data_IF_414184049952
#
_entry.id   IF_414184049952
#
_cell.length_a   1.000
_cell.length_b   1.000
_cell.length_c   1.000
_cell.angle_alpha   90.00
_cell.angle_beta   90.00
_cell.angle_gamma   90.00
#
_symmetry.space_group_name_H-M   'P 1'
#
loop_
_entity.id
_entity.type
_entity.pdbx_description
1 polymer ?
#
# COMPACT_ATOMS: atom_id res chain seq x y z
N UNK A 1 12.90 -6.71 9.29
CA UNK A 1 11.94 -6.72 7.88
C UNK A 1 10.91 -5.99 8.01
N UNK A 2 10.48 -4.45 7.87
CA UNK A 2 9.60 -3.97 8.05
C UNK A 2 8.45 -4.13 7.19
N UNK A 3 8.00 -4.50 6.48
CA UNK A 3 6.89 -5.25 5.79
C UNK A 3 6.27 -6.51 6.68
N UNK A 4 7.28 -7.28 7.04
CA UNK A 4 6.17 -8.60 7.21
C UNK A 4 5.49 -8.43 8.65
N UNK A 5 5.39 -7.35 9.16
CA UNK A 5 4.70 -7.08 10.59
C UNK A 5 2.98 -6.86 10.21
N UNK A 6 2.61 -6.23 8.79
CA UNK A 6 1.29 -5.60 8.25
C UNK A 6 1.04 -6.79 7.24
N UNK A 7 1.05 -8.10 7.49
CA UNK A 7 0.54 -8.76 6.42
C UNK A 7 0.80 -8.89 4.79
N UNK A 8 2.15 -8.19 4.63
CA UNK A 8 2.83 -8.13 3.58
C UNK A 8 3.56 -9.21 3.17
N UNK A 9 3.19 -10.44 2.08
CA UNK A 9 4.08 -11.45 2.09
C UNK A 9 5.67 -10.94 1.98
N UNK A 10 6.06 -11.84 2.46
CA UNK A 10 7.87 -11.73 2.95
C UNK A 10 8.49 -11.56 1.13
N UNK A 11 8.39 -12.39 0.48
CA UNK A 11 8.75 -11.97 -1.02
C UNK A 11 8.27 -10.59 -1.75
N UNK A 12 6.91 -10.20 -1.27
CA UNK A 12 6.16 -8.89 -1.99
C UNK A 12 7.39 -7.88 -1.18
N UNK A 13 7.66 -7.63 -0.18
CA UNK A 13 8.63 -6.79 0.55
C UNK A 13 10.34 -7.00 0.28
N UNK A 14 10.74 -8.12 -0.75
CA UNK A 14 12.11 -8.07 -1.22
C UNK A 14 11.69 -7.70 -2.76
N UNK A 15 10.59 -7.74 -3.32
CA UNK A 15 10.27 -7.26 -5.02
C UNK A 15 10.19 -5.56 -4.44
N UNK A 16 9.65 -5.19 -3.72
CA UNK A 16 10.02 -3.93 -3.09
C UNK A 16 11.30 -3.02 -2.73
N UNK A 17 11.45 -3.64 -2.34
CA UNK A 17 12.82 -3.31 -2.31
C UNK A 17 13.91 -3.53 -2.86
N UNK A 18 13.69 -4.61 -3.77
CA UNK A 18 14.67 -4.20 -5.09
C UNK A 18 14.52 -3.05 -6.13
N UNK A 19 13.20 -3.22 -6.58
CA UNK A 19 12.72 -2.13 -7.24
C UNK A 19 12.52 -0.59 -7.06
N UNK A 20 13.26 -0.16 -5.07
CA UNK A 20 13.40 0.78 -4.70
C UNK A 20 15.16 1.34 -5.33
N UNK A 21 16.08 0.20 -5.52
CA UNK A 21 17.62 -0.02 -5.61
C UNK A 21 17.92 0.16 -7.19
N UNK A 22 16.73 -0.77 -7.75
CA UNK A 22 17.52 -1.45 -8.84
C UNK A 22 17.71 -0.04 -10.74
N UNK A 23 18.54 -0.77 -10.61
CA UNK A 23 19.08 0.59 -12.05
C UNK A 23 19.30 -0.66 -13.83
N UNK A 24 18.65 -0.04 -14.39
CA UNK A 24 17.37 0.70 -14.37
C UNK A 24 16.22 0.44 -13.69
N UNK A 25 15.59 1.79 -13.43
CA UNK A 25 14.06 1.80 -12.57
C UNK A 25 13.21 0.83 -13.02
N UNK A 26 13.02 0.02 -13.84
CA UNK A 26 12.32 -0.85 -14.99
C UNK A 26 12.44 -1.92 -14.91
N UNK A 27 12.26 -2.98 -14.04
CA UNK A 27 12.20 -4.45 -14.10
C UNK A 27 11.17 -5.45 -14.90
N UNK A 28 11.81 -6.44 -15.44
CA UNK A 28 11.04 -7.51 -16.16
C UNK A 28 11.00 -8.74 -14.88
N UNK A 29 10.19 -9.46 -14.62
CA UNK A 29 9.51 -10.24 -13.92
C UNK A 29 11.26 -11.42 -13.15
N UNK A 30 11.57 -11.55 -14.73
CA UNK A 30 12.80 -12.34 -15.06
C UNK A 30 13.82 -11.77 -14.32
N UNK A 31 14.40 -10.35 -14.52
CA UNK A 31 15.56 -9.83 -14.17
C UNK A 31 14.96 -9.77 -12.32
N UNK A 32 13.36 -9.45 -11.60
CA UNK A 32 13.56 -9.39 -10.49
C UNK A 32 13.43 -10.51 -9.89
N UNK A 33 13.04 -11.61 -10.43
CA UNK A 33 13.48 -13.13 -10.12
C UNK A 33 14.79 -13.96 -9.55
N UNK A 34 15.53 -12.92 -11.12
CA UNK A 34 16.96 -13.82 -10.73
C UNK A 34 17.83 -12.64 -9.84
N UNK A 35 17.53 -11.68 -9.25
CA UNK A 35 17.97 -10.66 -8.78
C UNK A 35 17.49 -11.01 -7.22
N UNK A 36 16.53 -11.30 -6.80
CA UNK A 36 16.01 -12.01 -5.78
C UNK A 36 15.47 -12.96 -5.29
N UNK A 37 16.28 -14.48 -6.19
CA UNK A 37 16.22 -15.64 -6.01
C UNK A 37 14.75 -16.08 -5.86
N UNK A 38 13.54 -15.72 -6.54
CA UNK A 38 12.24 -15.67 -6.22
C UNK A 38 12.00 -16.94 -7.52
N UNK A 39 10.61 -17.69 -7.50
CA UNK A 39 10.36 -18.47 -8.01
C UNK A 39 9.07 -17.66 -9.34
N UNK A 40 9.22 -17.98 -10.30
CA UNK A 40 8.31 -17.32 -11.26
C UNK A 40 6.69 -17.25 -10.66
N UNK A 41 6.04 -18.23 -10.24
CA UNK A 41 4.93 -18.33 -9.41
C UNK A 41 4.53 -17.44 -8.29
N UNK A 42 5.73 -17.40 -7.46
CA UNK A 42 5.68 -16.44 -6.08
C UNK A 42 6.12 -15.34 -6.46
N UNK A 43 6.50 -14.72 -7.86
CA UNK A 43 6.57 -13.14 -8.08
C UNK A 43 5.14 -13.07 -8.57
N UNK A 44 5.08 -13.93 -9.33
CA UNK A 44 3.14 -13.93 -10.04
C UNK A 44 2.53 -13.21 -8.48
N UNK A 45 1.98 -13.86 -8.47
CA UNK A 45 1.32 -13.67 -7.24
C UNK A 45 1.88 -12.34 -6.03
N UNK A 46 2.90 -12.28 -5.62
CA UNK A 46 3.40 -11.06 -4.99
C UNK A 46 3.63 -9.97 -5.74
N UNK A 47 3.62 -9.53 -7.37
CA UNK A 47 3.41 -8.76 -7.98
C UNK A 47 2.04 -7.90 -8.15
N UNK A 48 0.85 -9.25 -8.12
CA UNK A 48 -0.42 -8.73 -7.84
C UNK A 48 -0.34 -8.06 -6.57
N UNK A 49 -0.37 -8.69 -5.80
CA UNK A 49 -0.11 -7.67 -4.39
C UNK A 49 0.19 -6.37 -4.40
N UNK A 50 1.31 -6.09 -4.61
CA UNK A 50 1.92 -5.03 -4.66
C UNK A 50 1.17 -4.03 -5.88
N UNK A 51 0.52 -4.54 -7.13
CA UNK A 51 -0.15 -3.60 -7.76
C UNK A 51 -1.22 -3.39 -7.23
N UNK A 52 -2.30 -4.27 -6.31
CA UNK A 52 -3.52 -3.95 -5.63
C UNK A 52 -3.44 -2.92 -4.16
N UNK A 53 -2.07 -3.10 -3.47
CA UNK A 53 -1.35 -2.07 -3.19
C UNK A 53 -1.50 -0.78 -3.68
N UNK A 54 -0.99 -0.66 -5.05
CA UNK A 54 -0.64 0.52 -5.46
C UNK A 54 1.00 1.06 -5.51
N UNK A 55 1.42 0.57 -4.97
CA UNK A 55 2.92 0.45 -4.82
C UNK A 55 3.88 0.21 -6.36
N UNK A 56 3.47 -0.45 -7.05
CA UNK A 56 4.23 -0.82 -8.35
C UNK A 56 2.95 -0.95 -9.55
N UNK A 57 3.47 -0.31 -10.66
CA UNK A 57 2.71 -0.55 -12.18
C UNK A 57 3.62 -1.70 -12.74
N UNK A 58 2.42 -2.42 -13.99
CA UNK A 58 3.23 -3.00 -15.14
C UNK A 58 2.73 -1.95 -16.08
N UNK A 59 4.18 -2.09 -17.19
CA UNK A 59 4.03 -0.92 -18.32
C UNK A 59 4.47 -2.28 -19.43
N UNK A 60 4.58 -2.00 -20.98
CA UNK A 60 4.85 -2.62 -21.69
C UNK A 60 5.38 -1.99 -23.00
N UNK A 61 6.65 -1.71 -23.34
CA UNK A 61 7.31 -1.14 -24.48
C UNK A 61 6.64 -1.28 -25.61
N UNK A 62 6.36 -0.27 -26.63
CA UNK A 62 6.71 -0.58 -28.24
C UNK A 62 7.22 -1.63 -28.63
N UNK A 63 6.06 -2.59 -29.22
CA UNK A 63 6.74 -3.57 -29.70
C UNK A 63 7.58 -4.66 -28.90
N UNK A 64 7.38 -4.52 -27.94
CA UNK A 64 8.03 -5.79 -26.72
C UNK A 64 6.61 -6.48 -26.01
N UNK A 65 6.66 -7.51 -25.96
CA UNK A 65 5.69 -8.80 -25.11
C UNK A 65 5.91 -8.90 -24.02
N UNK A 66 6.85 -8.07 -23.49
CA UNK A 66 7.39 -8.61 -22.18
C UNK A 66 7.08 -7.44 -21.09
N UNK A 67 6.51 -7.56 -19.61
CA UNK A 67 6.04 -6.65 -18.86
C UNK A 67 7.01 -6.32 -18.00
N UNK A 68 7.45 -5.11 -17.91
CA UNK A 68 7.82 -4.66 -17.25
C UNK A 68 7.20 -4.01 -15.55
N UNK A 69 8.06 -3.90 -14.83
CA UNK A 69 7.54 -3.28 -13.50
C UNK A 69 8.53 -2.24 -12.89
N UNK A 70 8.24 -1.43 -12.48
CA UNK A 70 8.18 -0.47 -11.60
C UNK A 70 7.45 0.15 -10.29
N UNK A 71 8.19 1.23 -9.41
CA UNK A 71 7.33 1.73 -8.18
C UNK A 71 6.68 3.31 -9.30
N UNK A 72 5.16 2.69 -8.51
CA UNK A 72 4.75 4.46 -8.94
C UNK A 72 5.03 5.79 -8.67
N UNK A 73 5.08 6.75 -9.42
CA UNK A 73 5.40 7.73 -9.42
C UNK A 73 4.20 8.56 -7.87
N UNK A 74 5.05 8.63 -6.57
CA UNK A 74 4.28 9.36 -5.94
C UNK A 74 3.78 8.15 -4.97
N UNK A 75 3.73 6.85 -5.24
CA UNK A 75 3.35 5.65 -4.92
C UNK A 75 3.20 5.67 -3.15
N UNK A 76 4.18 6.21 -2.40
CA UNK A 76 3.81 6.87 -1.06
C UNK A 76 3.06 6.93 -0.57
N UNK A 77 2.86 8.21 -0.64
CA UNK A 77 2.18 9.32 -0.82
C UNK A 77 0.11 8.93 -0.82
N UNK A 78 0.12 8.43 -2.07
CA UNK A 78 -1.14 7.60 -2.19
C UNK A 78 -1.30 7.04 -1.81
N UNK A 79 -0.64 5.36 -0.88
CA UNK A 79 -0.94 4.26 -0.17
C UNK A 79 -1.27 4.99 1.05
N UNK A 80 -0.44 5.62 1.44
CA UNK A 80 -0.85 6.56 3.06
C UNK A 80 -2.08 7.15 3.08
N UNK A 81 -2.17 8.43 1.75
CA UNK A 81 -3.25 8.90 2.46
C UNK A 81 -4.74 7.21 2.02
N UNK A 82 -4.61 6.71 1.19
CA UNK A 82 -5.95 5.35 1.13
C UNK A 82 -6.03 4.78 2.67
N UNK A 83 -4.60 4.43 2.90
CA UNK A 83 -4.64 3.63 4.83
C UNK A 83 -5.16 5.02 5.33
N UNK A 84 -5.15 6.25 5.36
CA UNK A 84 -5.54 6.88 6.90
C UNK A 84 -7.33 7.01 5.95
N UNK A 85 -7.61 7.02 4.77
CA UNK A 85 -9.27 7.00 4.33
C UNK A 85 -9.92 5.65 4.71
N UNK A 86 -9.15 4.80 4.91
CA UNK A 86 -9.68 3.41 5.23
C UNK A 86 -10.05 3.33 6.98
N UNK A 87 -9.62 4.47 7.95
CA UNK A 87 -9.83 4.69 8.98
C UNK A 87 -11.20 5.35 9.33
N UNK A 88 -11.50 6.01 8.30
CA UNK A 88 -12.51 6.65 8.56
C UNK A 88 -13.83 5.85 7.91
N UNK A 89 -13.74 5.01 6.96
CA UNK A 89 -14.57 4.17 6.50
C UNK A 89 -15.01 2.71 7.87
N UNK A 90 -13.94 2.76 8.70
CA UNK A 90 -13.93 1.62 10.07
C UNK A 90 -14.64 1.77 10.82
N UNK A 91 -14.58 3.72 10.95
CA UNK A 91 -15.70 4.01 11.90
C UNK A 91 -16.79 4.42 11.54
N UNK A 92 -17.57 4.39 10.14
CA UNK A 92 -18.65 4.53 9.40
C UNK A 92 -19.06 3.09 10.09
N UNK A 93 -18.28 1.69 9.42
CA UNK A 93 -18.77 0.26 10.35
C UNK A 93 -19.10 -0.03 11.55
N UNK A 94 -18.46 0.21 12.42
CA UNK A 94 -18.16 0.35 13.40
C UNK A 94 -19.68 1.23 14.12
N UNK A 95 -20.32 1.93 13.97
CA UNK A 95 -21.19 3.49 13.93
C UNK A 95 -22.38 2.51 13.64
N UNK A 96 -22.46 1.98 12.69
CA UNK A 96 -23.79 1.34 11.70
C UNK A 96 -23.88 0.33 12.69
N UNK A 97 -22.81 -0.68 13.16
CA UNK A 97 -22.57 -2.12 13.91
C UNK A 97 -23.14 -1.55 15.39
N UNK A 98 -23.40 -0.40 15.86
CA UNK A 98 -23.81 -0.13 17.03
C UNK A 98 -25.07 0.19 16.61
N UNK A 99 -25.72 0.99 15.90
CA UNK A 99 -26.81 0.97 15.61
C UNK A 99 -27.75 -0.67 15.58
N UNK A 100 -27.36 -1.19 14.81
CA UNK A 100 -27.92 -2.80 14.68
C UNK A 100 -27.61 -3.50 16.60
N UNK A 101 -26.73 -3.43 17.11
CA UNK A 101 -26.69 -4.47 18.33
C UNK A 101 -27.76 -3.86 19.56
N UNK A 102 -27.28 -2.64 19.46
CA UNK A 102 -28.47 -1.90 20.41
C UNK A 102 -27.03 -0.88 21.46
N UNK A 103 -27.66 -0.14 21.78
CA UNK A 103 -26.62 0.43 22.82
C UNK A 103 -25.77 -0.23 24.13
N UNK A 104 -26.50 -0.92 24.50
CA UNK A 104 -26.44 -1.74 25.26
C UNK A 104 -25.48 -3.20 25.52
N UNK A 105 -24.84 -3.07 26.70
CA UNK A 105 -23.92 -4.56 26.82
C UNK A 105 -23.07 -5.14 26.03
N UNK A 106 -22.16 -6.00 26.60
CA UNK A 106 -20.88 -6.61 25.81
C UNK A 106 -20.71 -6.46 24.05
N UNK A 107 -21.63 -6.73 23.46
CA UNK A 107 -21.17 -6.55 21.95
C UNK A 107 -21.19 -5.12 21.93
N UNK A 108 -21.87 -4.14 22.03
CA UNK A 108 -21.63 -2.70 22.08
C UNK A 108 -20.36 -2.26 22.97
N UNK A 109 -19.98 -2.65 23.66
CA UNK A 109 -19.13 -2.57 23.98
C UNK A 109 -17.46 -2.66 23.26
N UNK A 110 -17.58 -3.57 23.22
CA UNK A 110 -16.99 -4.13 22.15
C UNK A 110 -16.35 -3.08 20.42
N UNK A 111 -17.70 -2.87 20.58
CA UNK A 111 -17.48 -1.68 19.05
C UNK A 111 -17.56 -0.25 19.16
N UNK A 112 -17.51 0.23 20.43
CA UNK A 112 -16.87 0.86 20.83
C UNK A 112 -15.85 1.28 21.30
N UNK A 113 -15.27 0.13 21.68
CA UNK A 113 -13.92 0.43 21.82
C UNK A 113 -12.95 0.32 20.52
N UNK A 114 -13.14 -0.28 19.71
CA UNK A 114 -12.67 -0.47 18.45
C UNK A 114 -13.14 1.03 17.61
N UNK A 115 -14.17 1.21 17.56
CA UNK A 115 -14.47 2.78 17.13
C UNK A 115 -13.66 4.28 17.80
N UNK A 116 -13.91 4.25 19.23
CA UNK A 116 -13.21 5.19 20.06
C UNK A 116 -11.88 5.36 19.70
N UNK A 117 -10.61 3.92 19.32
CA UNK A 117 -9.21 4.38 18.61
C UNK A 117 -9.17 4.45 17.35
N UNK A 118 -10.02 4.41 16.24
CA UNK A 118 -9.79 4.54 15.47
C UNK A 118 -10.10 6.10 14.42
N UNK A 119 -11.30 6.14 15.32
CA UNK A 119 -12.20 7.86 15.59
C UNK A 119 -10.90 8.75 16.17
N UNK A 120 -10.13 8.07 17.28
CA UNK A 120 -8.79 9.25 17.75
C UNK A 120 -8.10 9.11 16.54
N UNK A 121 -7.52 8.00 16.05
CA UNK A 121 -6.68 7.86 15.07
C UNK A 121 -7.10 9.06 13.74
N UNK A 122 -8.26 8.90 13.48
CA UNK A 122 -8.76 9.41 12.06
C UNK A 122 -8.63 11.32 12.30
N UNK A 123 -8.74 11.82 13.57
CA UNK A 123 -8.83 12.80 13.93
C UNK A 123 -7.29 13.81 13.88
N UNK A 124 -6.95 12.52 14.73
CA UNK A 124 -5.10 12.90 14.75
C UNK A 124 -4.65 13.20 12.87
N UNK A 125 -4.68 12.13 12.30
CA UNK A 125 -4.41 12.82 10.83
C UNK A 125 -4.61 13.99 9.76
N UNK A 126 -6.11 14.21 10.37
CA UNK A 126 -7.27 15.34 9.83
C UNK A 126 -6.27 16.75 9.96
N UNK A 127 -5.65 16.55 11.44
CA UNK A 127 -4.99 17.86 12.17
C UNK A 127 -3.44 17.28 11.78
N UNK A 128 -3.09 16.58 11.21
CA UNK A 128 -1.71 16.83 10.35
C UNK A 128 -1.33 17.55 9.12
N UNK A 129 -0.09 18.35 9.26
CA UNK A 129 0.28 18.69 8.09
C UNK A 129 0.48 18.33 6.62
N UNK A 130 -0.38 18.20 5.72
CA UNK A 130 0.04 17.25 4.73
C UNK A 130 1.40 16.58 4.70
N UNK A 131 0.82 15.34 3.57
CA UNK A 131 2.22 14.34 3.77
C UNK A 131 3.34 15.27 2.37
N UNK A 132 4.46 14.85 3.13
CA UNK A 132 5.65 15.74 1.85
C UNK A 132 5.31 15.30 0.76
N UNK A 133 4.37 16.05 0.03
CA UNK A 133 4.11 15.58 -1.94
C UNK A 133 5.55 15.14 -2.16
N UNK A 134 5.80 13.94 -2.82
CA UNK A 134 7.14 13.45 -3.35
C UNK A 134 7.23 14.39 -5.20
N UNK A 135 6.99 15.35 -4.97
CA UNK A 135 7.23 16.56 -6.10
C UNK A 135 8.28 17.09 -5.99
N UNK A 136 9.67 16.69 -6.08
CA UNK A 136 10.56 17.58 -7.08
C UNK A 136 10.71 16.38 -8.11
N UNK A 137 10.06 17.03 -9.60
CA UNK A 137 10.39 17.14 -10.98
C UNK A 137 9.91 18.28 -11.56
N UNK A 138 10.70 19.11 -11.63
CA UNK A 138 11.05 20.02 -12.88
C UNK A 138 12.02 20.97 -12.45
N UNK A 139 13.28 20.44 -12.51
CA UNK A 139 14.48 21.28 -12.92
C UNK A 139 15.87 20.17 -13.01
N UNK A 140 15.32 19.53 -13.87
CA UNK A 140 17.14 19.00 -14.44
C UNK A 140 16.29 18.50 -15.80
N UNK A 141 15.81 19.42 -16.51
CA UNK A 141 15.73 19.54 -18.14
C UNK A 141 16.00 20.77 -18.66
N UNK A 142 16.93 21.50 -18.69
CA UNK A 142 17.21 22.85 -19.78
C UNK A 142 18.14 22.69 -20.08
#
# INVERSE_FOLDING_TARGET
MFLAQDGVPPIAGRILGWLMICEPPEQSARQIGESIGASRASLTTNMRVLITMGFVSRRTHPGERTGYYRIVDGAWEKVVRRQIATLASFCEITTDGMDLVGSDGARAARLREAHDVFDWMAKVFDDAPPLPSGSRRKADES
#
